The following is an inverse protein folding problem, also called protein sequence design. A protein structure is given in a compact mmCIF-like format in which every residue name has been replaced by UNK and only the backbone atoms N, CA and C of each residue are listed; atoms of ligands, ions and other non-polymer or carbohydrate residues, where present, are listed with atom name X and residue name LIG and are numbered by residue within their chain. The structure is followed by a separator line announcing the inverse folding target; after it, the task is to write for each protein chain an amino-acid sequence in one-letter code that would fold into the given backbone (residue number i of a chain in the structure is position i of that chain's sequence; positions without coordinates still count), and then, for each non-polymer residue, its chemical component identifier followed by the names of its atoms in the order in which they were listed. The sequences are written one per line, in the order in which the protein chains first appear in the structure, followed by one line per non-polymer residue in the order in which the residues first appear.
data_IF_082724426471
#
_entry.id   IF_082724426471
#
_cell.length_a   1.000
_cell.length_b   1.000
_cell.length_c   1.000
_cell.angle_alpha   90.00
_cell.angle_beta   90.00
_cell.angle_gamma   90.00
#
_symmetry.space_group_name_H-M   'P 1'
#
loop_
_entity.id
_entity.type
_entity.pdbx_description
1 polymer ?
#
# COMPACT_ATOMS: atom_id res chain seq x y z
N UNK A 1 8.41 6.10 39.18
CA UNK A 1 7.64 6.66 39.80
C UNK A 1 8.43 7.70 39.31
N UNK A 2 9.50 8.30 39.34
CA UNK A 2 10.50 9.64 38.69
C UNK A 2 9.55 9.91 37.52
N UNK A 3 9.24 8.80 36.37
CA UNK A 3 9.14 8.93 34.52
C UNK A 3 7.82 10.12 34.86
N UNK A 4 6.56 9.65 35.56
CA UNK A 4 5.44 10.07 35.64
C UNK A 4 5.33 11.84 36.02
N UNK A 5 6.14 12.67 36.73
CA UNK A 5 6.24 13.40 37.10
C UNK A 5 6.42 14.76 36.33
N UNK A 6 7.63 14.32 35.58
CA UNK A 6 8.07 14.91 34.38
C UNK A 6 7.34 15.50 33.58
N UNK A 7 6.61 14.89 32.93
CA UNK A 7 5.24 15.54 31.78
C UNK A 7 4.65 16.10 32.57
N UNK A 8 3.54 16.01 34.16
CA UNK A 8 2.60 16.78 34.11
C UNK A 8 2.78 18.23 34.43
N UNK A 9 4.40 18.64 34.97
CA UNK A 9 4.90 20.38 34.36
C UNK A 9 4.44 20.54 32.86
N UNK A 10 5.31 19.55 32.45
CA UNK A 10 4.91 19.96 30.42
C UNK A 10 4.01 20.52 30.24
N UNK A 11 2.66 19.26 29.82
CA UNK A 11 1.35 19.32 29.43
C UNK A 11 0.82 20.35 30.64
N UNK A 12 0.72 20.56 31.82
CA UNK A 12 -0.27 22.48 32.47
C UNK A 12 0.51 23.29 32.09
N UNK A 13 1.45 23.52 30.78
CA UNK A 13 1.69 24.81 30.38
C UNK A 13 1.29 24.36 29.47
N UNK A 14 1.29 23.16 28.78
CA UNK A 14 0.37 23.38 27.11
C UNK A 14 -0.94 23.93 27.62
N UNK A 15 -2.00 23.49 28.92
CA UNK A 15 -2.82 24.10 29.23
C UNK A 15 -3.38 25.01 29.47
N UNK A 16 -2.32 25.18 30.28
CA UNK A 16 -2.30 27.59 30.18
C UNK A 16 -2.33 27.88 29.10
N UNK A 17 -1.73 27.29 28.13
CA UNK A 17 -1.32 27.92 26.45
C UNK A 17 -0.23 28.35 26.83
N UNK A 18 0.80 28.37 27.64
CA UNK A 18 2.60 28.89 27.80
C UNK A 18 3.20 28.54 26.97
N UNK A 19 3.01 28.38 25.84
CA UNK A 19 3.80 27.89 24.64
C UNK A 19 5.39 27.84 24.45
N UNK A 20 5.58 28.78 24.47
CA UNK A 20 7.43 29.27 24.75
C UNK A 20 7.93 28.95 25.62
N UNK A 21 7.06 28.76 26.98
CA UNK A 21 7.62 27.83 28.27
C UNK A 21 7.98 26.41 27.55
N UNK A 22 6.46 26.10 27.08
CA UNK A 22 6.46 24.64 27.17
C UNK A 22 7.64 24.56 26.32
N UNK A 23 7.77 25.05 25.23
CA UNK A 23 8.76 24.72 24.04
C UNK A 23 9.94 24.52 24.99
N UNK A 24 10.67 25.61 25.57
CA UNK A 24 11.73 25.73 26.11
C UNK A 24 12.05 24.54 26.68
N UNK A 25 10.72 23.81 27.99
CA UNK A 25 10.93 23.29 28.70
C UNK A 25 11.11 21.89 27.82
N UNK A 26 10.28 21.29 26.55
CA UNK A 26 10.41 20.14 26.06
C UNK A 26 11.79 19.74 25.47
N UNK A 27 12.45 21.22 24.85
CA UNK A 27 13.78 21.09 24.34
C UNK A 27 14.37 20.32 25.38
N UNK A 28 15.05 20.82 26.57
CA UNK A 28 15.32 20.85 27.46
C UNK A 28 15.08 19.48 27.65
N UNK A 29 14.44 18.75 28.34
CA UNK A 29 13.68 17.28 28.50
C UNK A 29 14.38 16.15 27.33
N UNK A 30 14.11 16.99 26.15
CA UNK A 30 15.05 16.50 24.37
C UNK A 30 16.58 15.84 24.28
N UNK A 31 17.24 17.26 25.06
CA UNK A 31 18.47 17.17 25.01
C UNK A 31 19.33 16.24 26.34
N UNK A 32 18.22 16.05 26.79
CA UNK A 32 18.35 14.94 28.22
C UNK A 32 18.31 13.54 27.67
N UNK A 33 17.11 13.28 26.97
CA UNK A 33 17.00 11.80 26.80
C UNK A 33 16.49 12.24 24.82
N UNK A 34 17.28 12.14 23.96
CA UNK A 34 16.66 12.68 22.39
C UNK A 34 16.48 11.27 22.01
N UNK A 35 16.05 10.35 22.36
CA UNK A 35 15.49 9.14 21.57
C UNK A 35 14.19 8.89 22.40
N UNK A 36 13.43 9.47 22.75
CA UNK A 36 12.05 9.62 23.36
C UNK A 36 10.74 10.11 22.44
N UNK A 37 10.71 9.58 21.59
CA UNK A 37 9.47 9.37 20.55
C UNK A 37 8.37 10.17 20.91
N UNK A 38 8.10 10.51 22.75
CA UNK A 38 6.32 10.83 22.80
C UNK A 38 7.19 12.41 22.98
N UNK A 39 8.39 12.68 23.17
CA UNK A 39 8.70 14.06 23.38
C UNK A 39 8.43 14.73 22.55
N UNK A 40 9.03 14.03 20.89
CA UNK A 40 8.79 14.94 19.55
C UNK A 40 7.49 15.09 19.52
N UNK A 41 6.42 14.56 19.48
CA UNK A 41 5.32 14.58 19.51
C UNK A 41 4.47 15.55 20.27
N UNK A 42 5.21 16.05 21.44
CA UNK A 42 4.34 16.90 22.46
C UNK A 42 5.00 18.32 21.99
N UNK A 43 6.48 18.48 21.41
CA UNK A 43 7.19 19.48 20.70
C UNK A 43 6.56 19.83 19.21
N UNK A 44 5.98 18.61 18.04
CA UNK A 44 6.06 19.22 17.06
C UNK A 44 3.93 19.55 17.46
N UNK A 45 3.79 19.39 17.94
CA UNK A 45 2.08 19.44 18.54
C UNK A 45 2.59 21.35 19.17
N UNK A 46 2.82 21.85 19.83
CA UNK A 46 3.61 23.17 20.30
C UNK A 46 4.07 24.05 19.30
N UNK A 47 4.79 23.55 18.28
CA UNK A 47 5.21 24.11 16.97
C UNK A 47 4.05 24.38 16.43
N UNK A 48 3.22 23.29 16.29
CA UNK A 48 1.79 23.25 15.36
C UNK A 48 0.97 24.35 15.79
N UNK A 49 0.89 24.42 17.08
CA UNK A 49 -0.14 25.69 17.49
C UNK A 49 0.34 26.96 17.91
N UNK A 50 1.73 27.20 17.82
CA UNK A 50 2.73 28.15 17.70
C UNK A 50 2.29 28.57 15.60
N UNK A 51 2.30 27.66 15.04
CA UNK A 51 2.15 28.08 13.18
C UNK A 51 3.34 28.11 13.12
N UNK A 52 4.34 27.56 13.82
CA UNK A 52 5.86 27.55 13.28
C UNK A 52 6.04 25.93 12.26
N UNK A 53 5.25 25.79 11.43
CA UNK A 53 5.37 24.67 10.61
C UNK A 53 6.25 23.85 10.07
N UNK A 54 7.55 25.00 9.94
CA UNK A 54 9.03 24.50 9.50
C UNK A 54 9.56 23.64 10.34
N UNK A 55 9.25 24.09 11.44
CA UNK A 55 10.18 23.47 12.81
C UNK A 55 9.54 22.05 13.23
N UNK A 56 8.00 22.05 13.13
CA UNK A 56 7.09 20.88 13.21
C UNK A 56 7.34 20.13 12.42
N UNK A 57 7.43 20.41 11.18
CA UNK A 57 8.32 19.46 9.92
C UNK A 57 9.17 18.73 10.40
N UNK A 58 10.68 19.29 10.51
CA UNK A 58 11.68 19.29 11.16
C UNK A 58 11.72 17.89 11.89
N UNK A 59 10.63 18.59 13.30
CA UNK A 59 10.70 17.25 14.65
C UNK A 59 10.10 16.65 14.26
N UNK A 60 8.85 16.14 13.13
CA UNK A 60 7.90 14.97 12.70
C UNK A 60 9.19 14.02 12.04
N UNK A 61 9.69 15.29 10.87
CA UNK A 61 10.84 14.11 10.36
C UNK A 61 11.98 13.23 11.11
N UNK A 62 12.42 14.11 12.12
CA UNK A 62 13.12 13.38 13.30
C UNK A 62 12.75 12.76 14.26
N UNK A 63 11.34 12.05 14.22
CA UNK A 63 10.78 11.58 14.94
C UNK A 63 10.55 10.00 14.20
N UNK A 64 10.61 10.16 12.90
CA UNK A 64 10.25 9.20 12.03
C UNK A 64 11.31 7.96 12.02
N UNK A 65 12.73 8.80 12.53
CA UNK A 65 14.34 8.30 12.63
C UNK A 65 14.24 7.28 14.16
N UNK A 66 13.85 7.53 14.72
CA UNK A 66 13.30 6.87 16.17
C UNK A 66 12.78 5.77 16.08
N UNK A 67 13.84 4.57 17.35
CA UNK A 67 13.21 3.30 17.67
C UNK A 67 11.67 3.32 18.26
N UNK A 68 10.79 2.69 17.79
CA UNK A 68 9.93 2.68 18.24
C UNK A 68 8.60 4.11 18.02
N UNK A 69 8.99 4.50 16.76
CA UNK A 69 7.88 5.63 16.44
C UNK A 69 6.82 5.45 16.16
N UNK A 70 6.86 3.69 15.61
CA UNK A 70 5.78 3.40 15.00
C UNK A 70 4.84 2.64 15.97
N UNK A 71 5.03 2.95 17.33
CA UNK A 71 3.88 2.35 18.00
C UNK A 71 2.30 3.27 18.15
N UNK A 72 1.55 2.83 18.54
CA UNK A 72 -0.03 3.30 17.95
C UNK A 72 0.17 4.62 19.20
N UNK A 73 0.09 4.86 19.85
CA UNK A 73 -0.08 5.84 20.49
C UNK A 73 1.06 7.29 19.96
N UNK A 74 1.88 7.28 19.05
CA UNK A 74 2.88 8.23 18.38
C UNK A 74 1.94 8.66 17.36
N UNK A 75 1.70 7.14 16.38
CA UNK A 75 1.18 7.48 15.22
C UNK A 75 -0.18 8.36 15.26
N UNK A 76 -1.05 8.33 16.02
CA UNK A 76 -2.25 8.80 16.56
C UNK A 76 -1.91 10.07 16.75
N UNK A 77 -0.53 10.66 17.80
CA UNK A 77 -0.34 11.87 17.83
C UNK A 77 0.12 12.40 16.15
N UNK A 78 1.05 11.92 15.91
CA UNK A 78 1.36 12.70 14.12
C UNK A 78 0.03 12.39 13.18
N UNK A 79 -0.96 11.84 13.58
CA UNK A 79 -1.90 12.04 12.38
C UNK A 79 -3.08 13.25 12.92
N UNK A 80 -2.83 13.50 14.18
CA UNK A 80 -3.82 14.85 14.70
C UNK A 80 -3.31 15.67 14.27
N UNK A 81 -1.70 15.81 14.52
CA UNK A 81 -0.73 17.16 14.17
C UNK A 81 -1.13 17.43 12.28
N UNK A 82 -0.42 16.39 11.70
CA UNK A 82 -0.97 16.47 10.29
C UNK A 82 -2.41 16.57 9.52
N UNK A 83 -3.49 16.59 10.43
CA UNK A 83 -4.64 16.38 10.09
C UNK A 83 -4.78 15.05 9.00
N UNK A 84 -4.28 13.89 8.97
CA UNK A 84 -4.07 12.88 8.42
C UNK A 84 -4.77 11.53 9.40
N UNK A 85 -5.75 10.83 8.81
CA UNK A 85 -6.49 9.41 9.12
C UNK A 85 -5.75 8.32 8.79
N UNK A 86 -5.89 7.61 10.07
CA UNK A 86 -5.49 6.39 9.94
C UNK A 86 -6.61 5.51 9.50
N UNK A 87 -6.80 4.75 7.96
CA UNK A 87 -8.26 3.89 7.85
C UNK A 87 -7.83 2.15 8.06
N UNK A 88 -6.87 1.94 8.42
CA UNK A 88 -6.84 0.61 8.80
C UNK A 88 -5.64 0.73 9.78
N UNK A 89 -5.76 -0.30 10.73
CA UNK A 89 -4.55 -0.80 12.05
C UNK A 89 -3.72 -0.86 11.64
N UNK A 90 -2.82 -0.07 12.40
CA UNK A 90 -1.22 -0.04 11.90
C UNK A 90 -0.74 -1.74 12.93
N UNK A 91 -1.56 -2.14 13.55
CA UNK A 91 -1.48 -3.68 13.51
C UNK A 91 -1.04 -4.68 12.65
N UNK A 92 -1.38 -4.84 11.78
CA UNK A 92 -1.47 -5.28 10.67
C UNK A 92 -1.00 -4.85 9.30
N UNK A 93 -0.24 -5.85 8.37
CA UNK A 93 0.77 -5.17 7.24
C UNK A 93 -0.38 -5.43 6.16
N UNK A 94 -0.62 -4.10 6.18
CA UNK A 94 -1.69 -3.98 4.70
C UNK A 94 -0.77 -2.80 3.47
N UNK A 95 -0.94 -3.30 2.36
CA UNK A 95 0.05 -2.95 0.94
C UNK A 95 -1.07 -2.67 0.27
N UNK A 96 -0.77 -1.78 -0.96
CA UNK A 96 -1.39 -2.00 -2.36
C UNK A 96 -2.53 -1.06 -2.42
N UNK A 97 -3.09 -0.14 -1.67
CA UNK A 97 -4.20 0.17 -1.78
C UNK A 97 -4.76 1.08 -3.11
N UNK A 98 -5.79 0.49 -3.33
CA UNK A 98 -6.58 1.38 -4.67
C UNK A 98 -8.18 1.50 -4.29
N UNK A 99 -8.61 3.51 -4.90
CA UNK A 99 -9.67 3.76 -5.08
C UNK A 99 -10.85 2.92 -5.80
N UNK A 100 -11.87 2.68 -5.58
CA UNK A 100 -12.87 2.38 -6.53
C UNK A 100 -12.46 3.86 -7.43
N UNK A 101 -13.18 3.54 -8.87
CA UNK A 101 -13.55 4.73 -9.40
C UNK A 101 -14.59 5.53 -9.35
N UNK A 102 -15.65 5.23 -8.13
CA UNK A 102 -16.54 6.66 -7.64
C UNK A 102 -15.45 7.48 -6.54
N UNK A 103 -14.31 6.51 -6.06
CA UNK A 103 -13.83 7.29 -4.97
C UNK A 103 -14.45 6.73 -3.45
N UNK A 104 -15.36 5.96 -4.01
CA UNK A 104 -16.52 5.74 -2.11
C UNK A 104 -15.53 5.03 -1.36
N UNK A 105 -15.03 3.85 -1.94
CA UNK A 105 -14.27 2.64 -1.39
C UNK A 105 -12.43 2.34 -1.61
N UNK A 106 -12.23 1.46 -1.03
CA UNK A 106 -10.98 1.35 -1.56
C UNK A 106 -10.86 -0.34 -0.85
N UNK A 107 -9.96 -0.47 -1.95
CA UNK A 107 -9.68 -2.20 -2.22
C UNK A 107 -8.06 -2.09 -2.20
N UNK A 108 -7.66 -3.15 -1.01
CA UNK A 108 -5.98 -3.27 -0.12
C UNK A 108 -6.25 -4.90 -0.30
N UNK A 109 -4.99 -5.36 -0.15
CA UNK A 109 -4.10 -5.93 0.35
C UNK A 109 -3.86 -6.19 2.09
N UNK A 110 -4.21 -7.55 3.10
CA UNK A 110 -3.62 -7.21 4.60
C UNK A 110 -3.85 -8.44 4.83
N UNK A 111 -2.19 -8.60 5.70
CA UNK A 111 -2.67 -9.42 6.50
C UNK A 111 -2.89 -8.68 7.96
N UNK A 112 -3.40 -10.12 8.39
CA UNK A 112 -4.08 -9.72 9.54
C UNK A 112 -4.26 -10.73 10.53
N UNK A 113 -3.14 -12.08 10.55
CA UNK A 113 -2.92 -12.75 11.29
C UNK A 113 -1.03 -13.58 10.93
N UNK A 114 -0.63 -14.04 12.30
CA UNK A 114 0.49 -14.47 11.98
C UNK A 114 0.13 -16.15 10.73
N UNK A 115 0.48 -15.96 9.87
CA UNK A 115 -0.14 -17.24 9.06
C UNK A 115 1.51 -17.68 8.92
N UNK A 116 2.55 -17.35 9.26
CA UNK A 116 4.03 -18.32 8.77
C UNK A 116 4.33 -18.66 10.56
N UNK A 117 4.27 -18.42 11.78
CA UNK A 117 3.80 -18.74 12.96
C UNK A 117 5.32 -18.09 13.49
N UNK A 118 5.48 -17.22 12.90
CA UNK A 118 6.70 -16.37 13.34
C UNK A 118 6.99 -15.40 14.48
N UNK A 119 5.74 -15.37 15.06
CA UNK A 119 5.04 -14.36 16.10
C UNK A 119 5.40 -12.87 15.67
N UNK A 120 5.11 -12.92 14.84
CA UNK A 120 4.93 -11.12 13.63
C UNK A 120 3.89 -11.67 12.99
N UNK A 121 3.04 -9.73 12.45
CA UNK A 121 2.18 -9.88 11.05
C UNK A 121 3.47 -9.18 10.49
N UNK A 122 3.49 -9.73 9.32
CA UNK A 122 4.48 -8.97 8.32
C UNK A 122 4.33 -9.74 6.64
N UNK A 123 4.92 -8.91 6.28
CA UNK A 123 4.67 -9.15 4.50
C UNK A 123 4.84 -10.61 3.99
N UNK A 124 5.47 -11.44 5.22
CA UNK A 124 5.89 -12.62 4.93
C UNK A 124 4.50 -13.55 5.02
N UNK A 125 3.53 -13.13 5.43
CA UNK A 125 2.34 -13.51 5.73
C UNK A 125 1.25 -13.04 4.59
N UNK A 126 0.42 -14.77 4.77
CA UNK A 126 -0.61 -14.67 3.50
C UNK A 126 -1.54 -13.18 3.89
N UNK A 127 -2.04 -12.49 2.99
CA UNK A 127 -2.39 -11.36 2.88
C UNK A 127 -4.18 -11.71 2.21
N UNK A 128 -4.88 -11.48 3.20
CA UNK A 128 -6.39 -10.90 2.35
C UNK A 128 -6.83 -10.09 1.69
N UNK A 129 -7.75 -9.98 0.78
CA UNK A 129 -7.85 -8.64 -0.12
C UNK A 129 -9.53 -8.21 0.84
N UNK A 130 -9.23 -6.87 1.18
CA UNK A 130 -10.19 -6.17 2.05
C UNK A 130 -10.65 -4.96 1.14
N UNK A 131 -11.88 -4.46 1.66
CA UNK A 131 -12.56 -3.29 1.05
C UNK A 131 -12.62 -2.64 2.32
N UNK A 132 -12.93 -1.22 2.45
CA UNK A 132 -13.33 -0.24 2.72
C UNK A 132 -13.62 0.96 2.48
N UNK A 133 -15.15 1.49 3.02
CA UNK A 133 -15.30 3.03 2.63
C UNK A 133 -13.84 3.82 2.50
N UNK A 134 -14.13 4.74 1.85
CA UNK A 134 -13.15 5.75 2.12
C UNK A 134 -12.66 6.46 3.23
N UNK A 135 -13.65 6.41 4.24
CA UNK A 135 -13.20 7.03 5.77
C UNK A 135 -12.67 6.04 6.55
N UNK A 136 -12.56 4.82 5.96
CA UNK A 136 -11.98 3.82 7.01
C UNK A 136 -13.33 2.77 7.47
N UNK A 137 -14.65 3.10 7.29
CA UNK A 137 -15.59 2.67 7.64
C UNK A 137 -15.67 0.77 7.07
N UNK A 138 -16.76 0.30 7.73
CA UNK A 138 -17.15 -1.24 6.84
C UNK A 138 -15.85 -2.21 5.97
N UNK A 139 -14.47 -2.22 6.98
CA UNK A 139 -13.86 -3.01 6.59
C UNK A 139 -14.79 -4.40 6.68
N UNK A 140 -14.30 -5.04 5.13
CA UNK A 140 -15.05 -6.82 4.92
C UNK A 140 -13.56 -7.53 4.01
N UNK A 141 -13.55 -8.54 4.16
CA UNK A 141 -12.80 -9.27 3.95
C UNK A 141 -13.57 -9.74 2.54
N UNK A 142 -12.71 -9.74 1.49
CA UNK A 142 -13.78 -10.16 0.15
C UNK A 142 -12.94 -11.49 -0.23
N UNK A 143 -11.62 -11.82 -0.15
CA UNK A 143 -11.35 -12.85 -0.57
C UNK A 143 -9.85 -13.37 0.58
N UNK A 144 -9.91 -14.28 1.37
CA UNK A 144 -9.24 -14.97 2.60
C UNK A 144 -8.32 -14.88 2.25
N UNK A 145 -7.29 -15.33 3.43
CA UNK A 145 -5.96 -15.33 3.27
C UNK A 145 -5.58 -16.99 3.30
N UNK A 146 -6.16 -17.26 2.28
CA UNK A 146 -6.37 -18.54 2.28
C UNK A 146 -4.60 -19.34 1.03
N UNK A 147 -4.58 -18.10 0.64
CA UNK A 147 -3.06 -18.13 -0.51
C UNK A 147 -2.64 -16.65 -0.64
N UNK A 148 -1.28 -16.51 -1.25
CA UNK A 148 -0.68 -15.40 -1.50
C UNK A 148 -1.23 -14.39 -2.44
N UNK A 149 -2.22 -13.53 -2.15
CA UNK A 149 -2.67 -12.49 -2.56
C UNK A 149 -1.95 -11.21 -2.97
N UNK A 150 -2.72 -10.76 -3.92
CA UNK A 150 -1.79 -9.45 -4.15
C UNK A 150 -2.55 -8.50 -5.09
N UNK A 151 -2.25 -7.13 -5.27
CA UNK A 151 -2.19 -6.41 -6.67
C UNK A 151 -4.11 -6.11 -7.30
N UNK A 152 -5.07 -6.22 -5.80
CA UNK A 152 -6.10 -5.81 -6.45
C UNK A 152 -6.54 -4.85 -6.20
N UNK A 153 -7.77 -4.61 -7.31
CA UNK A 153 -8.33 -3.51 -8.20
C UNK A 153 -9.96 -3.68 -8.56
N UNK A 154 -10.27 -2.54 -8.36
CA UNK A 154 -12.19 -2.65 -8.55
C UNK A 154 -12.32 -2.31 -10.11
N UNK A 155 -13.24 -3.46 -10.84
CA UNK A 155 -13.84 -2.81 -12.06
C UNK A 155 -14.61 -1.43 -11.99
N UNK A 156 -15.09 -0.60 -13.12
CA UNK A 156 -15.55 1.20 -12.80
C UNK A 156 -16.85 0.66 -12.53
N UNK A 157 -17.28 -0.04 -12.64
CA UNK A 157 -18.77 -0.27 -12.32
C UNK A 157 -19.03 -1.23 -10.55
N UNK A 158 -17.81 -1.37 -10.44
CA UNK A 158 -17.48 -1.78 -8.56
C UNK A 158 -18.19 -3.44 -8.19
N UNK A 159 -18.70 -3.71 -9.17
CA UNK A 159 -19.21 -5.37 -9.33
C UNK A 159 -18.46 -6.58 -9.21
N UNK A 160 -16.91 -5.97 -9.58
CA UNK A 160 -15.62 -6.64 -9.68
C UNK A 160 -14.77 -6.71 -8.95
N UNK A 161 -13.48 -7.58 -8.65
CA UNK A 161 -12.26 -7.14 -8.40
C UNK A 161 -11.61 -7.99 -9.02
N UNK A 162 -10.53 -7.76 -9.80
CA UNK A 162 -9.15 -8.41 -10.39
C UNK A 162 -8.04 -8.00 -9.41
N UNK A 163 -8.05 -9.24 -9.29
CA UNK A 163 -6.34 -9.89 -8.40
C UNK A 163 -5.45 -10.53 -8.66
N UNK A 164 -4.43 -10.11 -7.96
CA UNK A 164 -3.50 -11.73 -8.01
C UNK A 164 -3.48 -12.63 -7.25
N UNK A 165 -3.18 -14.10 -7.65
CA UNK A 165 -3.28 -15.08 -6.30
C UNK A 165 -2.01 -16.19 -6.57
N UNK A 166 -1.04 -16.35 -5.75
CA UNK A 166 -0.45 -17.74 -5.99
C UNK A 166 -0.93 -18.83 -5.11
N UNK A 167 -1.77 -19.47 -5.99
CA UNK A 167 -2.23 -20.86 -5.37
C UNK A 167 -1.51 -22.41 -5.23
N UNK A 168 -0.63 -22.30 -6.01
CA UNK A 168 0.58 -23.86 -6.43
C UNK A 168 1.95 -23.32 -6.25
N UNK A 169 2.66 -24.31 -5.59
CA UNK A 169 4.22 -24.74 -5.83
C UNK A 169 4.30 -24.56 -7.04
N UNK A 170 5.41 -23.54 -7.60
CA UNK A 170 5.59 -24.01 -8.98
C UNK A 170 7.24 -23.45 -8.50
N UNK A 171 7.73 -23.56 -8.11
CA UNK A 171 9.76 -23.38 -7.70
C UNK A 171 10.25 -24.92 -7.22
N UNK A 172 9.15 -25.76 -6.14
CA UNK A 172 9.28 -26.99 -6.60
C UNK A 172 10.00 -27.29 -5.05
N UNK A 173 9.71 -25.89 -4.20
CA UNK A 173 10.27 -26.16 -2.79
C UNK A 173 9.34 -26.70 -1.11
N UNK A 174 7.97 -27.23 -2.17
CA UNK A 174 7.15 -27.96 -1.01
C UNK A 174 6.20 -26.76 -0.34
N UNK A 175 6.37 -25.76 -0.72
CA UNK A 175 5.32 -24.58 0.43
C UNK A 175 4.96 -23.74 -0.85
N UNK A 176 3.75 -23.07 -0.61
CA UNK A 176 3.21 -22.08 -1.46
C UNK A 176 3.25 -20.67 -0.40
N UNK A 177 4.03 -19.42 -1.30
CA UNK A 177 4.94 -18.87 -0.62
C UNK A 177 4.85 -17.37 -1.62
N UNK A 178 5.30 -16.45 -1.52
CA UNK A 178 5.22 -14.92 -1.74
C UNK A 178 6.10 -15.24 -3.57
N UNK A 179 6.93 -15.84 -3.48
CA UNK A 179 8.05 -16.63 -4.00
C UNK A 179 7.36 -17.40 -5.39
N UNK A 180 5.98 -17.69 -5.42
CA UNK A 180 5.63 -18.67 -6.21
C UNK A 180 4.53 -17.45 -7.67
N UNK A 181 4.58 -18.31 -8.65
CA UNK A 181 3.57 -17.54 -9.41
C UNK A 181 1.95 -17.46 -9.23
N UNK A 182 1.54 -16.70 -9.69
CA UNK A 182 0.35 -15.45 -9.58
C UNK A 182 -0.32 -15.94 -10.54
N UNK A 183 -1.16 -16.40 -10.42
CA UNK A 183 -2.08 -16.35 -11.73
C UNK A 183 -3.42 -15.09 -11.22
N UNK A 184 -3.91 -14.72 -12.37
CA UNK A 184 -5.20 -13.46 -12.72
C UNK A 184 -6.38 -13.88 -12.53
N UNK A 185 -6.79 -13.59 -11.35
CA UNK A 185 -8.12 -13.93 -10.82
C UNK A 185 -9.49 -12.86 -10.77
N UNK A 186 -10.79 -13.01 -10.97
CA UNK A 186 -11.83 -11.84 -11.24
C UNK A 186 -13.00 -12.85 -10.24
N UNK A 187 -13.24 -11.77 -9.41
CA UNK A 187 -14.05 -11.94 -8.13
C UNK A 187 -15.06 -11.29 -8.28
N UNK A 188 -16.40 -11.73 -8.37
CA UNK A 188 -17.73 -11.02 -8.59
C UNK A 188 -18.42 -10.78 -7.06
N UNK A 189 -18.01 -10.02 -6.98
CA UNK A 189 -18.39 -9.40 -5.49
C UNK A 189 -20.23 -9.67 -5.29
N UNK A 190 -21.08 -10.17 -5.85
CA UNK A 190 -22.50 -9.87 -5.57
C UNK A 190 -22.54 -11.48 -5.81
N UNK A 191 -22.05 -12.49 -6.33
CA UNK A 191 -22.48 -13.75 -6.17
C UNK A 191 -21.09 -14.23 -5.68
N UNK A 192 -20.66 -13.62 -4.94
CA UNK A 192 -18.49 -14.26 -4.53
C UNK A 192 -18.06 -15.75 -5.55
N UNK A 193 -18.36 -15.65 -6.24
CA UNK A 193 -17.72 -16.24 -7.58
C UNK A 193 -16.53 -16.16 -8.26
N UNK A 194 -15.62 -16.86 -7.99
CA UNK A 194 -14.37 -16.79 -8.52
C UNK A 194 -14.07 -16.98 -9.87
N UNK A 195 -13.27 -16.55 -10.81
CA UNK A 195 -12.79 -17.03 -11.79
C UNK A 195 -11.62 -17.21 -12.19
N UNK A 196 -10.75 -17.40 -12.32
CA UNK A 196 -9.27 -18.01 -13.28
C UNK A 196 -9.63 -17.10 -14.67
N UNK A 197 -8.89 -15.84 -14.79
CA UNK A 197 -8.62 -15.00 -15.81
C UNK A 197 -6.99 -15.87 -16.70
N UNK A 198 -6.32 -15.83 -16.12
CA UNK A 198 -4.95 -16.19 -16.44
C UNK A 198 -3.97 -17.10 -15.80
N UNK A 199 -3.45 -18.17 -16.45
CA UNK A 199 -2.83 -18.98 -15.24
C UNK A 199 -1.30 -18.56 -14.92
N UNK A 200 -0.63 -19.26 -14.09
CA UNK A 200 0.30 -18.71 -13.33
C UNK A 200 1.42 -19.17 -13.87
N UNK A 201 1.36 -19.78 -15.36
CA UNK A 201 2.82 -20.32 -15.98
C UNK A 201 2.75 -18.93 -16.53
N UNK A 202 1.94 -18.12 -17.00
CA UNK A 202 2.19 -16.33 -17.92
C UNK A 202 3.03 -15.93 -16.87
N UNK A 203 2.95 -16.04 -15.64
CA UNK A 203 3.06 -15.18 -14.79
C UNK A 203 2.52 -13.04 -14.59
N UNK A 204 1.31 -13.41 -14.83
CA UNK A 204 0.75 -11.95 -15.01
C UNK A 204 0.67 -11.11 -13.57
N UNK A 205 1.06 -9.64 -13.83
CA UNK A 205 1.10 -8.83 -12.88
C UNK A 205 0.48 -7.54 -12.84
N UNK A 206 0.39 -6.45 -12.16
CA UNK A 206 -0.20 -5.38 -12.20
C UNK A 206 -1.81 -5.18 -13.23
N UNK A 207 -2.85 -5.50 -13.00
CA UNK A 207 -3.88 -5.84 -13.70
C UNK A 207 -4.31 -4.54 -13.61
N UNK A 208 -5.00 -4.16 -14.04
CA UNK A 208 -5.94 -2.80 -14.09
C UNK A 208 -6.95 -2.94 -14.79
N UNK A 209 -8.42 -2.69 -14.60
CA UNK A 209 -9.56 -2.37 -15.36
C UNK A 209 -9.52 -1.25 -16.43
N UNK A 210 -10.03 -0.99 -17.87
CA UNK A 210 -10.09 0.03 -18.30
C UNK A 210 -11.32 1.16 -17.92
N UNK A 211 -11.22 2.12 -18.10
CA UNK A 211 -12.59 3.28 -17.45
C UNK A 211 -13.76 2.78 -18.05
N UNK A 212 -13.46 2.82 -19.25
CA UNK A 212 -14.98 2.33 -19.96
C UNK A 212 -15.17 0.51 -20.02
N UNK A 213 -15.28 0.29 -19.01
CA UNK A 213 -15.69 -1.40 -18.11
C UNK A 213 -15.27 -2.11 -19.29
N UNK A 214 -14.46 -2.48 -20.16
CA UNK A 214 -14.71 -3.01 -21.38
C UNK A 214 -13.49 -4.09 -21.09
N UNK A 215 -12.17 -3.41 -20.69
CA UNK A 215 -11.18 -4.43 -20.77
C UNK A 215 -10.30 -4.58 -19.47
N UNK A 216 -9.28 -5.35 -19.44
CA UNK A 216 -8.51 -5.72 -18.46
C UNK A 216 -7.15 -5.39 -19.16
N UNK A 217 -6.07 -4.46 -18.48
CA UNK A 217 -4.70 -4.61 -18.66
C UNK A 217 -3.75 -4.90 -17.90
N UNK A 218 -2.74 -5.65 -18.22
CA UNK A 218 -1.88 -6.39 -17.29
C UNK A 218 -0.56 -6.75 -18.07
N UNK A 219 0.58 -6.92 -17.21
CA UNK A 219 1.93 -6.89 -17.61
C UNK A 219 1.92 -9.14 -17.57
N UNK A 220 2.27 -9.23 -18.79
CA UNK A 220 2.92 -10.87 -18.45
C UNK A 220 4.53 -11.16 -18.98
N UNK A 221 4.71 -12.44 -18.86
CA UNK A 221 5.78 -13.18 -19.71
C UNK A 221 5.52 -14.28 -20.54
N UNK A 222 6.03 -13.94 -21.70
CA UNK A 222 5.59 -15.17 -22.47
C UNK A 222 7.04 -16.09 -22.24
N UNK A 223 6.64 -17.56 -22.13
CA UNK A 223 7.67 -18.50 -21.35
C UNK A 223 8.38 -19.56 -22.63
N UNK A 224 7.37 -18.47 -23.64
CA UNK A 224 8.02 -19.81 -24.85
C UNK A 224 9.47 -19.62 -25.83
N UNK A 225 9.83 -18.61 -25.58
CA UNK A 225 11.58 -18.16 -25.57
C UNK A 225 12.63 -18.49 -24.28
N UNK A 226 13.59 -18.84 -24.67
CA UNK A 226 14.65 -18.72 -23.65
C UNK A 226 14.85 -17.10 -23.16
N UNK A 227 14.53 -16.14 -23.71
CA UNK A 227 15.10 -15.03 -23.48
C UNK A 227 13.65 -14.40 -23.31
N UNK A 228 12.39 -14.58 -22.71
CA UNK A 228 10.84 -13.87 -22.67
C UNK A 228 11.16 -13.12 -21.94
N UNK A 229 10.85 -11.86 -22.01
CA UNK A 229 10.19 -10.70 -21.58
C UNK A 229 9.07 -10.55 -21.54
N UNK A 230 8.89 -9.48 -20.53
CA UNK A 230 7.62 -9.37 -19.90
C UNK A 230 7.05 -8.59 -21.03
N UNK A 231 5.61 -8.40 -21.49
CA UNK A 231 4.83 -7.93 -22.34
C UNK A 231 3.59 -7.09 -21.69
N UNK A 232 3.21 -6.06 -22.94
CA UNK A 232 1.66 -5.78 -21.71
C UNK A 232 0.45 -6.07 -22.98
N UNK A 233 -0.48 -6.45 -22.04
CA UNK A 233 -1.59 -7.57 -22.77
C UNK A 233 -2.76 -7.16 -22.39
N UNK A 234 -4.10 -7.54 -22.94
CA UNK A 234 -5.30 -7.18 -22.79
C UNK A 234 -6.46 -8.01 -22.87
N UNK A 235 -7.37 -8.45 -22.06
CA UNK A 235 -8.24 -8.92 -21.87
C UNK A 235 -9.64 -8.03 -22.14
N UNK A 236 -10.19 -8.64 -23.61
CA UNK A 236 -11.79 -7.90 -23.29
C UNK A 236 -12.38 -8.93 -22.97
N UNK A 237 -13.46 -7.75 -21.84
CA UNK A 237 -14.58 -8.48 -21.27
C UNK A 237 -15.77 -9.55 -22.29
N UNK A 238 -16.23 -8.71 -22.68
CA UNK A 238 -17.53 -9.10 -23.35
C UNK A 238 -16.95 -10.79 -24.07
N UNK A 239 -15.97 -11.11 -24.68
CA UNK A 239 -15.55 -12.46 -25.17
C UNK A 239 -14.30 -12.66 -25.12
N UNK A 240 -13.80 -12.42 -23.76
CA UNK A 240 -12.48 -13.32 -23.33
C UNK A 240 -11.31 -13.11 -23.99
N UNK A 241 -11.23 -12.44 -25.40
CA UNK A 241 -10.01 -12.59 -26.42
C UNK A 241 -8.85 -11.81 -25.75
N UNK A 242 -7.93 -12.25 -26.16
CA UNK A 242 -6.24 -11.66 -25.06
C UNK A 242 -5.55 -11.36 -26.37
N UNK A 243 -5.45 -10.29 -26.47
CA UNK A 243 -4.15 -9.91 -27.27
C UNK A 243 -3.00 -9.06 -26.49
N UNK A 244 -2.29 -9.05 -27.16
CA UNK A 244 -0.87 -8.23 -26.83
C UNK A 244 -0.92 -6.76 -27.66
N UNK A 245 -0.20 -5.99 -26.46
CA UNK A 245 -0.39 -4.33 -26.80
C UNK A 245 0.55 -3.98 -27.09
N UNK A 246 1.78 -4.64 -26.19
CA UNK A 246 3.38 -4.17 -26.20
C UNK A 246 4.25 -5.31 -26.04
N UNK A 247 4.88 -5.54 -27.32
CA UNK A 247 6.49 -7.04 -27.16
C UNK A 247 7.25 -6.52 -27.46
N UNK A 248 8.13 -5.53 -26.56
CA UNK A 248 9.14 -5.15 -26.78
C UNK A 248 10.38 -5.98 -26.23
N UNK A 249 11.71 -5.38 -26.57
CA UNK A 249 13.00 -6.22 -25.98
C UNK A 249 13.25 -6.60 -24.66
N UNK A 250 12.61 -5.36 -23.88
CA UNK A 250 12.78 -5.23 -22.40
C UNK A 250 11.71 -5.74 -21.08
N UNK A 251 11.89 -5.89 -19.99
CA UNK A 251 10.90 -5.42 -19.37
C UNK A 251 9.89 -4.44 -19.27
N UNK A 252 8.25 -4.41 -19.52
CA UNK A 252 7.39 -3.55 -19.28
C UNK A 252 6.57 -3.90 -18.26
N UNK A 253 6.25 -2.94 -17.46
CA UNK A 253 5.72 -2.49 -16.35
C UNK A 253 4.66 -1.52 -15.88
N UNK A 254 3.67 -2.29 -15.14
CA UNK A 254 2.55 -0.94 -14.51
C UNK A 254 1.96 -0.24 -15.40
N UNK A 255 1.31 -1.18 -16.23
CA UNK A 255 0.09 -0.60 -17.16
C UNK A 255 -1.01 -0.26 -16.92
N UNK A 256 -0.92 1.29 -16.96
CA UNK A 256 -2.59 1.87 -16.52
C UNK A 256 -3.46 2.52 -17.87
N UNK A 257 -4.47 2.62 -18.12
CA UNK A 257 -5.49 3.24 -19.17
C UNK A 257 -5.31 4.64 -18.53
N UNK A 258 -5.39 5.34 -19.86
CA UNK A 258 -5.56 6.97 -19.51
C UNK A 258 -7.62 7.30 -19.27
N UNK A 259 -7.93 8.13 -18.65
CA UNK A 259 -8.87 8.28 -17.98
C UNK A 259 -10.17 7.84 -19.17
N UNK A 260 -9.92 8.34 -20.62
CA UNK A 260 -10.49 8.60 -21.73
C UNK A 260 -10.44 6.89 -22.19
N UNK A 261 -9.96 6.16 -21.86
CA UNK A 261 -9.37 4.51 -22.23
C UNK A 261 -8.80 4.68 -23.43
N UNK A 262 -8.15 6.09 -24.19
CA UNK A 262 -7.94 5.66 -25.75
C UNK A 262 -5.88 5.62 -25.31
N UNK A 263 -5.53 6.02 -24.14
CA UNK A 263 -4.04 5.19 -24.62
C UNK A 263 -3.64 4.53 -23.17
N UNK A 264 -2.49 4.36 -22.84
CA UNK A 264 -1.91 3.40 -21.97
C UNK A 264 -0.68 3.98 -21.83
N UNK A 265 -0.41 3.80 -20.61
CA UNK A 265 0.87 4.59 -19.60
C UNK A 265 1.49 2.95 -19.19
N UNK A 266 2.78 3.07 -19.18
CA UNK A 266 3.73 1.84 -18.74
C UNK A 266 4.84 2.10 -18.23
N UNK A 267 5.62 1.57 -17.40
CA UNK A 267 7.14 1.67 -17.47
C UNK A 267 7.83 0.92 -17.82
N UNK A 268 9.14 0.98 -18.86
CA UNK A 268 9.40 -0.07 -19.40
C UNK A 268 11.40 0.31 -19.20
N UNK A 269 11.79 -0.95 -19.20
CA UNK A 269 13.46 -0.99 -19.33
C UNK A 269 13.70 -0.41 -20.66
N UNK A 270 15.14 -0.01 -20.25
CA UNK A 270 15.94 0.66 -21.67
C UNK A 270 17.31 -0.06 -21.46
N UNK A 271 18.54 -0.33 -22.49
CA UNK A 271 19.50 0.04 -22.06
C UNK A 271 19.84 1.47 -22.62
N UNK A 272 21.16 2.21 -22.19
CA UNK A 272 21.69 3.22 -21.77
C UNK A 272 22.29 3.43 -23.28
N UNK A 273 22.14 2.98 -24.25
CA UNK A 273 23.05 3.00 -25.67
C UNK A 273 22.51 4.47 -25.95
N UNK A 274 21.11 4.80 -25.98
CA UNK A 274 20.68 6.12 -26.52
C UNK A 274 19.89 6.89 -24.89
N UNK A 275 20.43 6.76 -23.71
CA UNK A 275 20.18 8.01 -22.59
C UNK A 275 20.17 9.14 -22.97
N UNK A 276 18.98 9.66 -23.45
CA UNK A 276 18.33 11.09 -23.38
C UNK A 276 19.12 11.54 -22.62
N UNK A 277 20.11 12.53 -22.91
CA UNK A 277 20.85 13.84 -21.50
C UNK A 277 19.46 14.51 -21.57
N UNK A 278 18.82 14.60 -21.04
CA UNK A 278 17.85 15.74 -21.22
C UNK A 278 18.67 17.24 -20.37
N UNK A 279 17.88 18.45 -20.71
CA UNK A 279 18.40 19.00 -20.33
C UNK A 279 18.81 19.47 -18.59
#
# INVERSE_FOLDING_TARGET
MIFKFKYNKLISLIEQNKLDDAYVFAKNLLNRNPVDPYLYTILAEICFKKNNLSECKKILLNLLLLPNWYKEKIVKKILEITNWKMLVSNKYFCKEPRFSYDGEKIVFCCATEDTNNDGKITNDDRPGIYITDKNGTNIKEVVPNKYYNSSACFSPDGKYICFLSARRDTNGDGKIDSKDAQGLYLLNLETNQEQLLIENMYRPKHPSFSPNRKKIIFSCWQKLNPTSKSGIYMINLSDWSIISLVVEKYESVFPLFSPNSEYIVYSSFCTSENAYDGP
#
